data_IF_935385017856
#
_entry.id   IF_935385017856
#
_cell.length_a   1.000
_cell.length_b   1.000
_cell.length_c   1.000
_cell.angle_alpha   90.00
_cell.angle_beta   90.00
_cell.angle_gamma   90.00
#
_symmetry.space_group_name_H-M   'P 1'
#
loop_
_entity.id
_entity.type
_entity.pdbx_description
1 polymer ?
#
# COMPACT_ATOMS: atom_id res chain seq x y z
N UNK A 1 -17.46 -13.68 24.94
CA UNK A 1 -16.16 -12.58 24.74
C UNK A 1 -15.93 -12.20 23.09
N UNK A 2 -16.11 -10.99 22.79
CA UNK A 2 -16.04 -10.69 21.07
C UNK A 2 -14.23 -10.98 21.27
N UNK A 3 -13.89 -12.02 20.10
CA UNK A 3 -12.22 -11.99 20.23
C UNK A 3 -11.95 -10.33 19.51
N UNK A 4 -11.28 -9.27 20.60
CA UNK A 4 -10.90 -8.06 20.04
C UNK A 4 -9.71 -8.38 19.36
N UNK A 5 -9.57 -7.48 18.34
CA UNK A 5 -8.22 -7.80 16.93
C UNK A 5 -7.51 -7.27 17.97
N UNK A 6 -6.14 -7.70 18.32
CA UNK A 6 -4.94 -7.11 19.05
C UNK A 6 -4.63 -5.64 18.15
N UNK A 7 -4.57 -5.44 16.72
CA UNK A 7 -4.49 -4.25 16.37
C UNK A 7 -4.95 -4.22 14.64
N UNK A 8 -5.33 -3.16 13.90
CA UNK A 8 -6.11 -3.41 12.75
C UNK A 8 -5.43 -1.44 12.20
N UNK A 9 -5.71 -1.70 11.05
CA UNK A 9 -5.19 -0.28 10.03
C UNK A 9 -6.41 0.41 9.31
N UNK A 10 -6.18 1.10 9.54
CA UNK A 10 -7.09 2.25 8.92
C UNK A 10 -6.39 2.64 7.52
N UNK A 11 -6.97 3.00 6.17
CA UNK A 11 -6.91 3.88 5.22
C UNK A 11 -8.03 4.43 4.52
N UNK A 12 -7.74 5.78 5.39
CA UNK A 12 -8.78 6.81 5.77
C UNK A 12 -8.65 8.03 4.24
N UNK A 13 -9.76 8.34 3.85
CA UNK A 13 -10.04 8.47 2.17
C UNK A 13 -10.61 10.35 2.67
N UNK A 14 -10.50 11.19 3.26
CA UNK A 14 -10.72 12.21 4.03
C UNK A 14 -11.58 13.12 2.67
N UNK A 15 -10.73 12.84 1.10
CA UNK A 15 -11.87 13.14 0.23
C UNK A 15 -12.32 12.57 -0.48
N UNK A 16 -12.52 11.17 -0.47
CA UNK A 16 -13.08 9.86 -1.13
C UNK A 16 -12.67 9.80 -2.14
N UNK A 17 -13.43 9.77 -3.72
CA UNK A 17 -12.71 9.35 -4.98
C UNK A 17 -11.90 10.70 -5.54
N UNK A 18 -12.19 12.01 -5.10
CA UNK A 18 -11.81 13.36 -5.89
C UNK A 18 -10.13 13.35 -5.53
N UNK A 19 -9.88 13.50 -6.84
CA UNK A 19 -8.23 13.85 -7.17
C UNK A 19 -8.65 14.94 -8.46
N UNK A 20 -7.07 15.80 -8.12
CA UNK A 20 -6.59 16.64 -9.09
C UNK A 20 -5.68 16.12 -10.66
N UNK A 21 -5.63 14.59 -10.59
CA UNK A 21 -5.21 13.89 -11.68
C UNK A 21 -6.60 13.22 -12.06
N UNK A 22 -6.09 12.49 -13.12
CA UNK A 22 -6.99 11.70 -14.26
C UNK A 22 -6.18 10.52 -14.35
N UNK A 23 -5.70 9.59 -13.51
CA UNK A 23 -4.54 8.51 -13.95
C UNK A 23 -5.02 7.61 -14.44
N UNK A 24 -4.93 6.90 -15.86
CA UNK A 24 -5.52 6.09 -16.12
C UNK A 24 -6.07 4.06 -15.32
N UNK A 25 -5.16 3.85 -14.90
CA UNK A 25 -5.01 2.71 -14.44
C UNK A 25 -5.82 2.71 -12.81
N UNK A 26 -6.34 4.27 -11.98
CA UNK A 26 -6.69 4.66 -11.39
C UNK A 26 -7.93 3.87 -10.78
N UNK A 27 -7.87 2.80 -10.07
CA UNK A 27 -9.46 2.35 -9.90
C UNK A 27 -10.11 3.01 -8.48
N UNK A 28 -9.56 3.80 -8.16
CA UNK A 28 -10.53 4.67 -6.75
C UNK A 28 -10.82 5.51 -7.34
N UNK A 29 -10.61 6.21 -8.38
CA UNK A 29 -11.53 7.54 -9.31
C UNK A 29 -12.94 7.26 -9.60
N UNK A 30 -13.04 5.66 -9.89
CA UNK A 30 -14.21 4.92 -10.35
C UNK A 30 -15.51 4.64 -9.00
N UNK A 31 -14.32 4.98 -7.88
CA UNK A 31 -15.54 4.98 -6.42
C UNK A 31 -16.52 6.21 -6.43
N UNK A 32 -16.00 7.39 -7.21
CA UNK A 32 -17.01 8.60 -7.06
C UNK A 32 -18.71 8.48 -7.55
N UNK A 33 -18.97 7.13 -8.52
CA UNK A 33 -20.24 6.89 -8.38
C UNK A 33 -20.72 6.18 -7.21
N UNK A 34 -20.33 5.26 -6.11
CA UNK A 34 -20.82 5.19 -4.98
C UNK A 34 -21.68 6.00 -4.03
N UNK A 35 -21.40 7.77 -4.36
CA UNK A 35 -21.70 8.54 -3.57
C UNK A 35 -22.33 9.80 -4.54
N UNK A 36 -23.01 9.70 -5.31
CA UNK A 36 -23.84 10.90 -6.19
C UNK A 36 -24.72 11.59 -5.46
N UNK A 37 -24.09 12.39 -5.45
CA UNK A 37 -24.37 13.89 -4.56
C UNK A 37 -23.79 14.08 -3.54
N UNK A 38 -22.52 13.42 -3.13
CA UNK A 38 -21.38 13.89 -2.07
C UNK A 38 -20.64 15.02 -2.33
N UNK A 39 -20.29 15.77 -1.59
CA UNK A 39 -19.07 16.77 -1.64
C UNK A 39 -18.06 16.24 -1.60
N UNK A 40 -18.05 14.85 -1.46
CA UNK A 40 -16.56 14.35 -0.71
C UNK A 40 -15.89 15.08 -0.39
N UNK A 41 -16.19 15.49 1.49
CA UNK A 41 -15.39 16.08 1.73
C UNK A 41 -15.94 15.61 3.29
N UNK A 42 -14.72 15.33 4.14
CA UNK A 42 -15.36 14.51 5.29
C UNK A 42 -15.11 15.82 6.43
N UNK A 43 -16.39 15.84 7.18
CA UNK A 43 -16.86 16.58 8.35
C UNK A 43 -16.25 16.75 8.99
N UNK A 44 -16.23 17.71 10.26
CA UNK A 44 -15.32 17.64 11.49
C UNK A 44 -15.63 17.10 12.38
N UNK A 45 -17.11 16.54 12.47
CA UNK A 45 -17.77 15.36 13.33
C UNK A 45 -17.41 14.16 12.90
N UNK A 46 -17.46 13.50 11.34
CA UNK A 46 -16.71 12.35 11.01
C UNK A 46 -15.62 12.16 11.43
N UNK A 47 -14.98 13.66 11.22
CA UNK A 47 -12.85 13.33 11.64
C UNK A 47 -13.35 12.97 12.83
N UNK A 48 -13.46 13.78 14.08
CA UNK A 48 -13.35 13.94 15.37
C UNK A 48 -13.98 12.14 16.32
N UNK A 49 -14.77 12.09 15.33
CA UNK A 49 -15.66 10.48 15.41
C UNK A 49 -14.73 9.70 15.13
N UNK A 50 -13.83 9.55 13.93
CA UNK A 50 -12.92 8.68 13.54
C UNK A 50 -11.73 8.42 14.93
N UNK A 51 -11.22 9.91 14.91
CA UNK A 51 -9.79 9.90 15.95
C UNK A 51 -10.20 9.29 17.07
N UNK A 52 -11.06 9.44 17.82
CA UNK A 52 -11.31 9.15 19.27
C UNK A 52 -11.75 7.38 18.98
N UNK A 53 -12.71 6.97 17.82
CA UNK A 53 -13.12 5.61 17.84
C UNK A 53 -11.90 4.91 17.57
N UNK A 54 -11.12 5.13 16.91
CA UNK A 54 -10.12 4.71 16.37
C UNK A 54 -8.49 4.37 17.32
N UNK A 55 -8.24 5.49 17.96
CA UNK A 55 -7.56 5.50 19.00
C UNK A 55 -7.93 4.48 20.16
N UNK A 56 -9.23 4.47 20.97
CA UNK A 56 -9.82 3.85 21.72
C UNK A 56 -10.43 2.68 21.40
N UNK A 57 -10.01 1.59 19.79
CA UNK A 57 -10.36 0.65 19.41
C UNK A 57 -9.35 -0.34 19.63
N UNK A 58 -8.37 0.85 19.70
CA UNK A 58 -6.41 -0.31 19.31
C UNK A 58 -6.72 -0.65 21.18
N UNK A 59 -5.54 -2.19 20.99
CA UNK A 59 -4.96 -2.38 22.29
C UNK A 59 -3.42 -2.59 22.13
N UNK A 60 -2.69 -1.42 21.29
CA UNK A 60 -1.52 -1.52 21.04
C UNK A 60 -1.10 -0.24 21.42
N UNK A 61 0.13 -0.15 21.97
CA UNK A 61 0.88 1.48 22.66
C UNK A 61 1.41 2.32 21.35
N UNK A 62 1.00 1.83 19.95
CA UNK A 62 1.24 2.63 18.97
C UNK A 62 0.00 2.81 17.90
N UNK A 63 -0.50 3.67 17.64
CA UNK A 63 -1.46 3.68 16.13
C UNK A 63 -0.85 4.91 15.23
N UNK A 64 -1.02 4.10 13.78
CA UNK A 64 -0.68 5.52 12.51
C UNK A 64 -1.96 5.29 11.78
N UNK A 65 -1.99 6.53 11.64
CA UNK A 65 -3.40 7.53 11.09
C UNK A 65 -2.76 7.40 9.69
N UNK A 66 -3.54 7.12 8.62
CA UNK A 66 -3.17 6.57 7.14
C UNK A 66 -3.92 7.62 6.27
N UNK A 67 -3.44 8.75 5.56
CA UNK A 67 -4.61 9.48 5.00
C UNK A 67 -3.92 9.43 3.52
N UNK A 68 -4.92 8.75 2.55
CA UNK A 68 -4.93 8.53 1.36
C UNK A 68 -6.36 9.02 0.57
N UNK A 69 -6.56 8.39 -0.55
CA UNK A 69 -8.03 8.14 -1.20
C UNK A 69 -7.67 8.88 -2.66
N UNK A 70 -8.39 9.97 -2.96
CA UNK A 70 -8.39 10.40 -3.98
C UNK A 70 -7.01 11.26 -3.94
N UNK A 71 -7.09 12.85 -3.66
CA UNK A 71 -5.75 13.17 -3.35
C UNK A 71 -6.22 13.92 -2.07
N UNK A 72 -5.39 13.93 -0.92
CA UNK A 72 -5.60 14.27 0.32
C UNK A 72 -5.52 15.84 0.64
N UNK A 73 -4.29 16.37 0.28
CA UNK A 73 -4.29 17.53 -0.46
C UNK A 73 -5.24 18.35 -0.49
N UNK A 74 -6.16 17.90 -1.54
CA UNK A 74 -7.53 19.00 -1.46
C UNK A 74 -8.57 19.36 -0.60
N UNK A 75 -8.18 18.36 1.00
CA UNK A 75 -8.51 18.95 2.07
C UNK A 75 -8.30 20.46 2.44
N UNK A 76 -6.72 20.42 2.04
CA UNK A 76 -5.74 21.74 3.06
C UNK A 76 -5.78 21.57 4.57
N UNK A 77 -4.70 22.22 4.38
CA UNK A 77 -3.36 21.64 5.80
C UNK A 77 -4.55 22.25 7.03
N UNK A 78 -5.25 22.94 7.32
CA UNK A 78 -5.93 23.40 8.80
C UNK A 78 -6.98 21.96 8.57
N UNK A 79 -7.50 21.24 7.97
CA UNK A 79 -8.44 19.99 8.24
C UNK A 79 -7.20 18.75 9.08
N UNK A 80 -5.99 18.75 8.60
CA UNK A 80 -4.48 18.02 9.57
C UNK A 80 -4.75 18.97 10.52
N UNK A 81 -4.22 20.22 10.71
CA UNK A 81 -4.20 20.32 11.55
C UNK A 81 -5.03 20.21 12.70
N UNK A 82 -6.70 20.55 12.34
CA UNK A 82 -7.67 19.62 13.27
C UNK A 82 -7.26 18.07 13.60
N UNK A 83 -6.79 17.17 12.73
CA UNK A 83 -6.87 15.98 12.98
C UNK A 83 -6.10 15.67 14.27
N UNK A 84 -4.54 16.81 14.28
CA UNK A 84 -3.57 16.33 15.08
C UNK A 84 -4.08 16.85 16.44
N UNK A 85 -4.77 18.08 16.57
CA UNK A 85 -5.83 18.59 17.77
C UNK A 85 -6.58 17.89 18.24
N UNK A 86 -7.12 16.65 17.55
CA UNK A 86 -8.10 15.27 17.79
C UNK A 86 -7.34 14.57 18.65
N UNK A 87 -6.50 14.15 17.49
CA UNK A 87 -5.12 13.15 18.26
C UNK A 87 -4.83 13.16 19.28
N UNK A 88 -4.46 14.28 19.61
CA UNK A 88 -3.72 15.08 20.70
C UNK A 88 -4.63 14.91 21.88
N UNK A 89 -6.08 15.04 22.02
CA UNK A 89 -7.07 15.51 22.72
C UNK A 89 -7.56 13.66 23.45
N UNK A 90 -7.52 12.98 22.54
CA UNK A 90 -8.38 11.40 22.86
C UNK A 90 -6.65 10.51 22.60
N UNK A 91 -5.72 10.36 22.57
CA UNK A 91 -4.69 9.82 22.70
C UNK A 91 -4.57 9.88 24.50
N UNK A 92 -4.16 8.58 24.83
CA UNK A 92 -4.05 8.31 26.48
C UNK A 92 -2.69 9.04 26.40
N UNK A 93 -2.33 8.86 27.69
CA UNK A 93 -0.52 8.72 28.21
C UNK A 93 -0.08 7.72 27.50
N UNK A 94 1.44 8.02 26.84
CA UNK A 94 2.03 7.35 26.58
C UNK A 94 1.57 6.21 25.44
N UNK A 95 0.69 6.66 24.91
CA UNK A 95 0.30 6.26 23.01
C UNK A 95 1.08 6.67 22.43
N UNK A 96 2.21 6.31 21.36
CA UNK A 96 2.56 7.05 19.85
C UNK A 96 1.32 7.17 19.47
N UNK A 97 1.70 8.27 18.65
CA UNK A 97 0.06 8.76 17.45
C UNK A 97 1.34 8.70 16.52
N UNK A 98 1.02 8.23 15.78
CA UNK A 98 1.96 8.67 14.26
C UNK A 98 1.14 8.80 13.53
N UNK A 99 1.35 9.62 11.96
CA UNK A 99 0.43 9.86 10.64
C UNK A 99 1.60 9.63 9.82
N UNK A 100 0.62 8.75 8.48
CA UNK A 100 1.49 8.48 7.31
C UNK A 100 0.29 9.31 6.23
N UNK A 101 0.93 10.07 5.50
CA UNK A 101 0.50 10.80 3.97
C UNK A 101 0.42 10.30 3.10
N UNK A 102 -0.32 9.91 2.52
CA UNK A 102 0.29 9.26 0.37
C UNK A 102 -0.64 10.36 -0.35
N UNK A 103 0.46 11.17 -1.30
CA UNK A 103 -0.23 12.08 -2.23
C UNK A 103 0.78 11.91 -3.18
N UNK A 104 -0.15 12.62 -5.00
CA UNK A 104 0.57 12.65 -5.87
C UNK A 104 1.22 13.52 -5.66
N UNK A 105 1.77 14.42 -5.11
CA UNK A 105 3.09 15.14 -4.86
C UNK A 105 2.91 16.75 -5.23
N UNK A 106 1.47 16.84 -6.44
CA UNK A 106 1.44 18.15 -7.54
C UNK A 106 1.09 19.23 -6.97
N UNK A 107 0.43 19.40 -5.73
CA UNK A 107 0.10 19.99 -4.98
C UNK A 107 0.77 20.18 -3.75
N UNK A 108 1.98 19.88 -3.39
CA UNK A 108 2.38 20.85 -2.22
C UNK A 108 3.24 21.99 -2.68
N UNK A 109 3.12 22.64 -1.39
CA UNK A 109 4.04 23.65 -1.05
C UNK A 109 4.73 24.06 0.39
N UNK A 110 5.19 25.05 0.52
CA UNK A 110 6.18 25.30 2.11
C UNK A 110 5.20 24.91 2.87
N UNK A 111 3.99 25.45 2.95
CA UNK A 111 2.66 25.05 3.90
C UNK A 111 2.44 23.56 4.47
N UNK A 112 2.53 22.58 3.52
CA UNK A 112 2.69 21.25 3.66
C UNK A 112 4.08 20.75 3.89
N UNK A 113 4.69 21.35 3.41
CA UNK A 113 6.08 20.71 4.02
C UNK A 113 6.50 21.22 5.48
N UNK A 114 6.00 22.62 5.87
CA UNK A 114 5.64 23.19 7.42
C UNK A 114 5.56 21.82 8.36
N UNK A 115 3.65 21.58 7.55
CA UNK A 115 3.08 21.02 8.48
C UNK A 115 3.89 19.40 9.06
N UNK A 116 4.39 19.37 7.42
CA UNK A 116 4.40 17.49 7.52
C UNK A 116 6.15 17.39 8.74
N UNK A 117 6.88 18.60 8.31
CA UNK A 117 7.97 18.39 9.32
C UNK A 117 7.47 18.76 10.92
N UNK A 118 6.81 19.72 11.26
CA UNK A 118 6.50 19.88 12.72
C UNK A 118 5.82 18.82 13.40
N UNK A 119 5.19 17.77 12.51
CA UNK A 119 4.25 16.49 13.14
C UNK A 119 5.01 15.22 12.44
N UNK A 120 6.07 15.74 12.39
CA UNK A 120 6.41 14.23 11.90
C UNK A 120 5.36 13.20 11.32
N UNK A 121 5.37 13.71 9.93
CA UNK A 121 4.38 12.94 9.06
C UNK A 121 5.18 12.17 8.17
N UNK A 122 4.97 10.87 8.17
CA UNK A 122 5.53 10.23 6.92
C UNK A 122 5.13 10.17 5.70
N UNK A 123 5.09 10.96 4.54
CA UNK A 123 4.86 11.33 3.75
C UNK A 123 5.19 10.25 2.51
N UNK A 124 4.35 9.87 1.82
CA UNK A 124 4.48 9.05 0.29
C UNK A 124 4.40 9.92 -0.72
N UNK A 125 5.22 9.43 -1.30
CA UNK A 125 4.94 10.29 -3.04
C UNK A 125 4.88 9.12 -4.01
N UNK A 126 3.55 9.39 -4.83
CA UNK A 126 3.28 8.51 -5.84
C UNK A 126 4.13 8.65 -7.02
N UNK A 127 5.30 8.16 -7.30
CA UNK A 127 6.45 7.97 -8.84
C UNK A 127 6.69 6.95 -9.24
N UNK A 128 6.19 6.80 -10.52
CA UNK A 128 5.91 5.27 -11.44
C UNK A 128 7.69 5.40 -12.23
N UNK A 129 8.37 6.37 -12.00
CA UNK A 129 9.79 6.37 -12.65
C UNK A 129 9.98 7.63 -13.30
N UNK A 130 11.24 7.87 -13.96
CA UNK A 130 11.48 9.20 -14.87
C UNK A 130 10.04 8.83 -16.16
N UNK A 131 10.21 10.26 -16.22
CA UNK A 131 9.27 11.50 -16.80
C UNK A 131 8.42 10.32 -17.74
N UNK A 132 9.25 9.92 -19.21
CA UNK A 132 9.09 8.71 -20.04
C UNK A 132 8.34 7.57 -19.40
N UNK A 133 8.40 7.01 -18.52
CA UNK A 133 7.20 6.19 -17.77
C UNK A 133 6.26 6.50 -16.81
N UNK A 134 6.68 7.56 -16.00
CA UNK A 134 5.52 8.29 -15.09
C UNK A 134 4.38 8.50 -16.04
N UNK A 135 4.87 9.48 -17.03
CA UNK A 135 3.63 10.02 -17.66
C UNK A 135 2.93 9.54 -18.81
N UNK A 136 3.16 7.68 -18.39
CA UNK A 136 2.18 6.83 -19.86
C UNK A 136 0.88 6.94 -18.96
N UNK A 137 1.03 6.73 -17.54
CA UNK A 137 -0.75 6.61 -17.25
C UNK A 137 -1.00 7.75 -15.74
N UNK A 138 0.06 8.58 -15.69
CA UNK A 138 -0.07 9.61 -14.50
C UNK A 138 -0.26 10.71 -15.24
N UNK A 139 -1.59 11.15 -15.01
CA UNK A 139 -2.24 12.78 -16.30
C UNK A 139 -2.76 12.95 -15.08
N UNK A 140 -2.82 14.49 -15.60
CA UNK A 140 -4.22 14.99 -15.19
C UNK A 140 -5.05 14.90 -15.81
N UNK A 141 -6.18 15.65 -15.52
CA UNK A 141 -7.75 15.67 -15.95
C UNK A 141 -8.17 16.24 -17.44
N UNK A 142 -7.08 17.00 -17.90
CA UNK A 142 -7.01 17.15 -19.35
C UNK A 142 -6.30 16.43 -19.94
N UNK A 143 -5.41 14.99 -19.48
CA UNK A 143 -4.47 14.52 -20.21
C UNK A 143 -3.17 15.07 -20.30
N UNK A 144 -3.02 16.24 -19.97
CA UNK A 144 -1.50 16.57 -19.83
C UNK A 144 0.05 15.95 -18.87
N UNK A 145 0.77 15.52 -19.07
CA UNK A 145 1.83 14.87 -18.00
C UNK A 145 2.05 15.44 -16.45
N UNK A 146 2.61 14.79 -15.81
CA UNK A 146 2.41 15.38 -14.79
C UNK A 146 3.90 15.17 -13.86
N UNK A 147 4.88 14.77 -14.61
CA UNK A 147 6.33 14.34 -13.87
C UNK A 147 6.45 15.93 -13.24
N UNK A 148 7.08 17.01 -13.81
CA UNK A 148 7.35 18.28 -13.61
C UNK A 148 6.93 18.35 -11.73
N UNK A 149 5.66 18.79 -12.50
CA UNK A 149 4.75 19.46 -10.82
C UNK A 149 5.26 17.87 -9.34
N UNK A 150 5.34 17.09 -9.80
CA UNK A 150 5.58 15.60 -8.63
C UNK A 150 7.23 15.98 -8.06
N UNK A 151 8.09 16.19 -9.43
CA UNK A 151 9.10 16.34 -8.87
C UNK A 151 9.32 18.12 -8.17
N UNK A 152 9.13 18.76 -8.68
CA UNK A 152 8.77 20.27 -8.21
C UNK A 152 7.96 19.88 -6.28
N UNK A 153 6.99 18.90 -6.17
CA UNK A 153 6.65 18.30 -4.73
C UNK A 153 7.87 17.62 -4.04
N UNK A 154 8.61 17.22 -4.57
CA UNK A 154 10.12 16.06 -4.18
C UNK A 154 11.03 17.20 -3.71
N UNK A 155 11.31 17.79 -4.59
CA UNK A 155 12.54 19.05 -4.35
C UNK A 155 12.06 20.08 -3.44
N UNK A 156 10.80 20.15 -3.11
CA UNK A 156 10.57 20.89 -1.78
C UNK A 156 10.26 20.07 -0.34
N UNK A 157 10.23 18.99 -0.41
CA UNK A 157 10.14 17.84 0.53
C UNK A 157 11.97 17.62 1.16
N UNK A 158 12.56 17.38 -0.15
CA UNK A 158 13.98 17.91 0.31
C UNK A 158 14.68 18.97 0.70
N UNK A 159 14.26 19.69 0.40
CA UNK A 159 14.59 21.35 0.65
C UNK A 159 14.65 22.00 2.08
N UNK A 160 13.27 21.37 2.68
CA UNK A 160 12.76 21.28 4.14
C UNK A 160 13.20 20.40 5.18
N UNK A 161 14.32 19.29 4.45
CA UNK A 161 14.12 18.13 5.21
C UNK A 161 13.08 17.40 5.29
N UNK A 162 11.58 17.18 4.86
CA UNK A 162 10.94 15.87 5.33
C UNK A 162 11.29 14.66 4.43
N UNK A 163 11.07 13.89 5.31
CA UNK A 163 11.48 12.66 5.05
C UNK A 163 10.04 11.89 4.07
N UNK A 164 10.48 11.26 3.34
CA UNK A 164 9.39 10.88 2.16
C UNK A 164 9.66 9.31 1.72
N UNK A 165 9.22 8.44 1.30
CA UNK A 165 8.83 7.34 0.73
C UNK A 165 8.94 6.97 -0.56
N UNK A 166 8.77 6.50 -1.22
CA UNK A 166 8.60 6.40 -3.11
C UNK A 166 7.57 5.33 -2.95
N UNK A 167 6.33 5.16 -3.51
CA UNK A 167 5.15 4.60 -3.91
C UNK A 167 5.06 4.67 -5.58
N UNK A 168 5.70 3.29 -5.77
CA UNK A 168 5.61 2.96 -7.63
C UNK A 168 4.78 2.05 -7.66
N UNK A 169 4.03 2.35 -8.84
CA UNK A 169 2.66 1.76 -9.63
C UNK A 169 3.54 0.80 -10.68
N UNK A 170 3.82 -0.58 -10.25
CA UNK A 170 4.52 -1.08 -11.74
C UNK A 170 3.26 -1.64 -12.78
N UNK A 171 3.38 -1.13 -13.57
CA UNK A 171 2.24 -1.66 -14.77
C UNK A 171 2.97 -1.64 -16.27
N UNK A 172 2.41 -2.33 -17.21
CA UNK A 172 2.94 -2.73 -18.78
C UNK A 172 3.79 -2.11 -19.19
N UNK A 173 3.79 -0.24 -19.01
CA UNK A 173 4.51 0.90 -19.07
C UNK A 173 5.78 0.77 -18.96
N UNK A 174 6.47 0.91 -17.59
CA UNK A 174 7.32 0.63 -17.11
C UNK A 174 8.41 -0.93 -15.95
N UNK A 175 7.10 -1.90 -16.90
CA UNK A 175 7.72 -3.30 -16.36
C UNK A 175 9.19 -3.59 -16.65
N UNK A 176 9.09 -3.32 -18.16
CA UNK A 176 10.72 -3.54 -19.01
C UNK A 176 11.48 -2.64 -18.48
N UNK A 177 11.20 -1.55 -17.65
CA UNK A 177 12.54 -1.13 -16.77
C UNK A 177 13.20 -1.12 -15.66
N UNK A 178 13.12 -2.05 -14.97
CA UNK A 178 13.36 -1.99 -13.74
C UNK A 178 14.70 -1.30 -12.66
N UNK A 179 15.62 -2.02 -13.35
CA UNK A 179 17.21 -0.61 -13.26
C UNK A 179 16.75 0.42 -13.49
N UNK A 180 16.39 0.81 -14.34
CA UNK A 180 16.25 2.53 -14.92
C UNK A 180 15.02 2.98 -13.72
N UNK A 181 14.31 2.52 -13.59
CA UNK A 181 13.19 2.56 -12.33
C UNK A 181 13.90 2.77 -11.05
N UNK A 182 14.59 1.64 -11.18
CA UNK A 182 15.13 1.64 -9.46
C UNK A 182 16.41 2.63 -9.09
N UNK A 183 17.51 2.66 -10.06
CA UNK A 183 18.34 3.83 -9.79
C UNK A 183 18.12 5.20 -10.34
N UNK A 184 16.83 5.61 -11.23
CA UNK A 184 16.49 6.86 -10.87
C UNK A 184 15.59 7.03 -9.37
N UNK A 185 14.73 5.96 -8.36
CA UNK A 185 14.68 6.10 -7.03
C UNK A 185 16.13 6.58 -6.45
N UNK A 186 16.86 5.95 -6.58
CA UNK A 186 18.29 5.65 -5.38
C UNK A 186 19.19 6.53 -6.05
N UNK A 187 19.35 7.01 -6.96
CA UNK A 187 20.33 8.08 -7.43
C UNK A 187 20.30 9.00 -7.57
N UNK A 188 19.13 9.79 -8.21
CA UNK A 188 18.57 11.26 -8.49
C UNK A 188 17.94 11.39 -7.55
N UNK A 189 16.84 10.35 -6.75
CA UNK A 189 16.39 11.00 -5.78
C UNK A 189 16.89 11.41 -4.42
N UNK A 190 17.61 10.09 -4.14
CA UNK A 190 18.39 9.52 -3.05
C UNK A 190 16.84 9.23 -2.04
N UNK A 191 15.85 8.45 -2.28
CA UNK A 191 15.13 7.77 -1.88
C UNK A 191 15.08 6.53 -1.28
N UNK A 192 15.35 6.32 0.14
CA UNK A 192 15.52 5.59 0.90
C UNK A 192 14.71 4.57 1.13
N UNK A 193 13.37 4.89 0.96
CA UNK A 193 11.98 3.55 0.80
C UNK A 193 11.35 4.04 -0.35
N UNK A 194 11.65 2.63 -0.67
CA UNK A 194 10.65 2.43 -2.15
C UNK A 194 9.46 1.49 -2.21
N UNK A 195 8.07 1.38 -2.37
CA UNK A 195 7.21 0.02 -2.90
C UNK A 195 6.84 0.18 -4.16
N UNK A 196 7.28 -1.28 -4.52
CA UNK A 196 6.65 -1.57 -6.09
C UNK A 196 5.66 -2.30 -5.70
N UNK A 197 4.37 -1.62 -6.23
CA UNK A 197 3.01 -2.36 -6.20
C UNK A 197 2.29 -2.45 -7.35
N UNK A 198 1.74 -3.70 -8.34
CA UNK A 198 1.71 -4.24 -8.93
C UNK A 198 0.54 -3.73 -9.87
N UNK A 199 -0.24 -3.22 -10.82
CA UNK A 199 -1.33 -2.72 -11.00
C UNK A 199 -1.92 -4.36 -11.94
N UNK A 200 -2.90 -4.50 -11.14
CA UNK A 200 -4.05 -5.62 -11.62
C UNK A 200 -5.31 -4.89 -11.38
N UNK A 201 -5.72 -4.72 -12.76
CA UNK A 201 -7.06 -4.10 -12.81
C UNK A 201 -7.62 -4.76 -13.57
N UNK A 202 -8.95 -5.13 -13.39
CA UNK A 202 -10.12 -5.83 -14.22
C UNK A 202 -10.51 -5.39 -15.01
N UNK A 203 -11.06 -5.43 -16.47
CA UNK A 203 -11.53 -4.44 -17.23
C UNK A 203 -13.35 -4.47 -17.31
N UNK A 204 -13.28 -3.79 -16.63
CA UNK A 204 -15.11 -3.27 -16.20
C UNK A 204 -15.57 -2.01 -16.06
N UNK A 205 -16.47 -1.40 -16.51
CA UNK A 205 -16.44 0.16 -15.98
C UNK A 205 -16.67 0.54 -14.42
N UNK A 206 -17.20 0.11 -13.52
CA UNK A 206 -17.76 0.29 -12.59
C UNK A 206 -16.08 0.36 -11.50
N UNK A 207 -15.31 -0.64 -11.92
CA UNK A 207 -14.20 -0.70 -10.73
C UNK A 207 -14.05 -1.31 -10.00
N UNK A 208 -15.39 -2.25 -9.88
CA UNK A 208 -15.82 -3.36 -9.03
C UNK A 208 -14.50 -4.67 -9.25
N UNK A 209 -14.51 -5.49 -8.00
CA UNK A 209 -14.10 -6.86 -7.85
C UNK A 209 -14.38 -7.66 -8.80
N UNK A 210 -14.78 -7.70 -10.08
CA UNK A 210 -15.94 -8.23 -10.93
C UNK A 210 -15.02 -8.94 -11.93
N UNK A 211 -15.11 -10.01 -12.83
CA UNK A 211 -14.52 -10.55 -13.53
C UNK A 211 -13.47 -11.02 -13.80
N UNK A 212 -13.11 -11.61 -14.71
CA UNK A 212 -11.10 -12.00 -14.74
C UNK A 212 -10.59 -11.56 -16.07
N UNK A 213 -11.36 -10.70 -17.05
CA UNK A 213 -10.39 -9.85 -18.08
C UNK A 213 -10.08 -8.75 -17.21
N UNK A 214 -8.84 -8.84 -17.46
CA UNK A 214 -7.96 -7.64 -17.57
C UNK A 214 -7.53 -6.67 -18.67
N UNK A 215 -7.34 -5.38 -17.73
CA UNK A 215 -6.50 -4.43 -18.89
C UNK A 215 -5.49 -4.41 -19.21
N UNK A 216 -5.08 -4.07 -20.20
CA UNK A 216 -3.45 -3.97 -20.98
C UNK A 216 -2.94 -2.94 -20.04
N UNK A 217 -3.00 -2.36 -19.01
CA UNK A 217 -2.27 -1.62 -18.11
C UNK A 217 -1.83 -2.60 -17.06
N UNK A 218 -2.12 -3.85 -17.09
CA UNK A 218 -2.15 -4.45 -15.54
C UNK A 218 -0.53 -5.18 -16.50
N UNK A 219 0.50 -5.26 -15.26
CA UNK A 219 1.62 -5.96 -15.35
C UNK A 219 1.72 -7.33 -15.58
N UNK A 220 2.07 -8.01 -16.40
CA UNK A 220 1.84 -9.13 -16.59
C UNK A 220 3.35 -9.64 -15.53
N UNK A 221 2.56 -11.43 -14.88
CA UNK A 221 3.25 -12.06 -13.69
C UNK A 221 4.29 -12.38 -14.16
N UNK A 222 4.52 -12.63 -15.06
CA UNK A 222 6.32 -13.24 -15.35
C UNK A 222 7.13 -11.24 -15.34
N UNK A 223 6.65 -10.92 -16.57
CA UNK A 223 7.39 -9.86 -15.94
C UNK A 223 7.53 -8.61 -14.69
N UNK A 224 6.27 -9.31 -14.31
CA UNK A 224 6.12 -8.64 -12.71
C UNK A 224 7.79 -8.67 -11.82
N UNK A 225 7.90 -10.56 -12.13
CA UNK A 225 8.83 -11.37 -11.26
C UNK A 225 10.00 -11.30 -11.54
N UNK A 226 10.37 -11.01 -12.89
CA UNK A 226 11.71 -10.55 -13.74
C UNK A 226 11.88 -8.98 -13.02
N UNK A 227 11.00 -8.07 -13.14
CA UNK A 227 11.37 -6.55 -13.04
C UNK A 227 11.84 -6.72 -11.13
N UNK A 228 11.33 -7.58 -10.21
CA UNK A 228 11.25 -7.66 -8.81
C UNK A 228 12.65 -8.34 -9.02
N UNK A 229 13.30 -9.70 -9.91
CA UNK A 229 14.32 -10.32 -9.40
C UNK A 229 15.52 -9.66 -10.09
N UNK A 230 15.82 -8.59 -11.36
CA UNK A 230 16.53 -7.35 -11.50
C UNK A 230 16.83 -6.05 -10.85
N UNK A 231 15.83 -6.09 -9.80
CA UNK A 231 16.09 -4.85 -8.93
C UNK A 231 17.15 -5.81 -7.81
N UNK A 232 16.00 -6.73 -7.18
CA UNK A 232 17.18 -7.50 -5.91
C UNK A 232 18.72 -7.61 -6.52
N UNK A 233 19.11 -8.42 -7.08
CA UNK A 233 20.14 -8.60 -7.70
C UNK A 233 21.17 -7.22 -7.78
N UNK A 234 20.48 -6.44 -8.09
CA UNK A 234 21.75 -5.06 -7.63
C UNK A 234 21.43 -4.70 -6.47
N UNK A 235 20.30 -4.55 -5.83
CA UNK A 235 20.34 -3.87 -4.12
C UNK A 235 21.34 -5.36 -3.12
N UNK A 236 20.63 -6.33 -3.34
CA UNK A 236 21.47 -7.25 -2.58
C UNK A 236 23.32 -6.85 -2.52
N UNK A 237 23.60 -6.55 -3.95
CA UNK A 237 24.90 -6.61 -3.97
C UNK A 237 25.57 -5.14 -3.43
N UNK A 238 24.71 -3.75 -2.97
CA UNK A 238 25.41 -2.48 -3.35
C UNK A 238 24.35 -2.14 -2.10
N UNK A 239 23.04 -2.42 -1.81
CA UNK A 239 21.95 -0.86 -1.08
C UNK A 239 21.66 -2.16 -0.21
N UNK A 240 21.98 -3.47 0.68
CA UNK A 240 21.76 -3.62 1.78
C UNK A 240 21.81 -2.65 3.08
N UNK A 241 20.83 -2.29 3.71
CA UNK A 241 20.93 -1.63 4.95
C UNK A 241 20.58 -0.17 4.54
N UNK A 242 20.55 0.15 3.29
CA UNK A 242 20.70 1.99 2.63
C UNK A 242 19.44 2.36 2.33
N UNK A 243 19.36 1.01 1.29
CA UNK A 243 17.47 1.35 0.51
C UNK A 243 16.64 0.26 1.15
N UNK A 244 15.98 0.39 1.50
CA UNK A 244 14.89 -0.35 1.97
C UNK A 244 13.99 -0.83 0.80
N UNK A 245 13.72 -1.67 0.16
CA UNK A 245 12.77 -1.92 -0.39
C UNK A 245 11.68 -3.07 -0.26
N UNK A 246 9.98 -2.22 0.15
CA UNK A 246 9.26 -2.95 1.04
C UNK A 246 9.54 -4.18 0.79
N UNK A 247 9.76 -5.31 -0.31
CA UNK A 247 8.84 -6.33 -0.48
C UNK A 247 9.76 -7.44 -0.08
N UNK A 248 11.62 -6.69 -0.72
CA UNK A 248 12.65 -7.66 0.18
C UNK A 248 12.60 -7.31 1.70
N UNK A 249 12.01 -6.60 2.41
CA UNK A 249 11.94 -6.35 4.10
C UNK A 249 11.22 -7.46 4.41
N UNK A 250 10.18 -7.39 3.79
CA UNK A 250 8.76 -8.24 3.77
C UNK A 250 9.40 -9.54 3.79
N UNK A 251 9.73 -9.83 2.68
CA UNK A 251 10.95 -11.48 2.33
C UNK A 251 11.64 -11.82 3.50
N UNK A 252 12.51 -10.89 3.57
CA UNK A 252 13.50 -11.01 4.85
C UNK A 252 13.05 -11.14 6.16
N UNK A 253 11.83 -10.54 6.84
CA UNK A 253 10.63 -10.84 7.81
C UNK A 253 10.21 -12.33 7.70
N UNK A 254 9.84 -13.02 6.46
CA UNK A 254 9.45 -14.47 6.28
C UNK A 254 10.37 -15.39 6.59
N UNK A 255 11.47 -15.06 5.91
CA UNK A 255 12.23 -16.03 6.16
C UNK A 255 13.01 -16.20 7.97
N UNK A 256 12.82 -14.53 7.97
CA UNK A 256 13.11 -14.81 9.50
C UNK A 256 12.38 -15.87 10.67
N UNK A 257 11.28 -15.78 10.46
CA UNK A 257 10.31 -16.12 11.36
C UNK A 257 9.53 -14.81 11.77
N UNK A 258 9.65 -14.13 11.32
CA UNK A 258 9.12 -12.72 12.04
C UNK A 258 7.82 -12.38 11.14
N UNK A 259 7.06 -11.95 11.58
CA UNK A 259 5.53 -12.56 11.12
C UNK A 259 5.32 -10.81 11.01
N UNK A 260 4.21 -10.27 9.90
CA UNK A 260 3.71 -9.30 9.58
C UNK A 260 4.35 -8.24 8.65
N UNK A 261 3.83 -7.19 8.32
CA UNK A 261 4.30 -5.59 7.40
C UNK A 261 3.28 -5.84 6.10
N UNK A 262 3.40 -6.63 5.05
CA UNK A 262 2.13 -6.79 4.19
C UNK A 262 1.06 -7.27 3.96
N UNK A 263 0.04 -6.96 4.16
CA UNK A 263 -1.20 -8.12 4.46
C UNK A 263 -1.59 -8.80 2.95
N UNK A 264 -0.81 -8.36 2.02
CA UNK A 264 -0.92 -9.47 0.47
C UNK A 264 -0.54 -10.47 0.65
N UNK A 265 1.28 -10.51 1.47
CA UNK A 265 1.86 -11.97 1.95
C UNK A 265 1.40 -12.64 3.57
N UNK A 266 0.18 -12.40 4.16
CA UNK A 266 -0.79 -12.82 5.35
C UNK A 266 -1.10 -13.96 4.92
N UNK A 267 -1.57 -14.72 6.40
CA UNK A 267 -2.05 -15.90 5.73
C UNK A 267 -3.74 -15.53 5.40
N UNK A 268 -3.72 -14.92 6.57
CA UNK A 268 -5.50 -13.70 6.25
C UNK A 268 -5.13 -12.55 6.07
N UNK A 269 -7.07 -11.63 5.81
CA UNK A 269 -7.23 -10.51 5.53
C UNK A 269 -7.80 -9.83 6.79
N UNK A 270 -8.29 -8.36 6.62
CA UNK A 270 -9.19 -8.00 7.46
C UNK A 270 -8.60 -7.33 8.51
N UNK A 271 -7.22 -7.25 8.65
CA UNK A 271 -6.88 -6.17 9.72
C UNK A 271 -6.55 -4.69 8.92
N UNK A 272 -6.38 -4.15 7.56
CA UNK A 272 -6.30 -3.62 6.59
C UNK A 272 -7.79 -2.86 6.10
N UNK A 273 -7.91 -1.87 6.77
CA UNK A 273 -9.72 -1.48 6.40
C UNK A 273 -9.21 -0.26 5.90
N UNK A 274 -10.32 0.35 4.88
CA UNK A 274 -10.97 1.56 4.51
C UNK A 274 -12.19 2.28 4.85
N UNK A 275 -11.46 3.68 5.47
CA UNK A 275 -12.26 4.42 5.65
C UNK A 275 -13.16 5.84 4.71
N UNK A 276 -14.05 5.64 4.33
CA UNK A 276 -14.61 6.81 3.29
C UNK A 276 -15.34 8.58 3.78
N UNK A 277 -14.84 9.22 2.85
CA UNK A 277 -14.95 10.90 3.75
C UNK A 277 -16.48 11.01 4.58
N UNK A 278 -17.57 10.22 4.50
CA UNK A 278 -18.44 10.20 5.60
C UNK A 278 -18.93 9.12 6.69
N UNK A 279 -17.84 8.68 6.75
CA UNK A 279 -17.33 7.51 8.00
C UNK A 279 -18.07 6.03 7.18
N UNK A 280 -18.12 5.62 6.30
CA UNK A 280 -18.82 4.73 6.18
C UNK A 280 -16.77 3.26 5.79
N UNK A 281 -17.18 2.37 6.93
CA UNK A 281 -16.02 1.53 6.66
C UNK A 281 -16.15 -0.10 6.02
N UNK A 282 -15.15 -0.22 5.52
CA UNK A 282 -15.08 -1.25 4.35
C UNK A 282 -14.16 -1.93 4.92
N UNK A 283 -14.36 -3.44 4.27
CA UNK A 283 -13.27 -4.80 5.00
C UNK A 283 -11.95 -4.28 4.43
N UNK A 284 -12.02 -3.77 3.46
CA UNK A 284 -10.38 -3.35 3.14
C UNK A 284 -10.56 -1.99 1.78
N UNK A 285 -9.47 -1.62 1.60
CA UNK A 285 -9.33 -0.60 0.64
C UNK A 285 -9.42 -1.10 -1.07
N UNK A 286 -9.12 -2.33 -1.25
CA UNK A 286 -9.65 -2.95 -2.91
C UNK A 286 -10.64 -2.96 -2.59
N UNK A 287 -11.67 -3.46 -1.91
CA UNK A 287 -12.83 -3.67 -2.04
C UNK A 287 -14.20 -2.71 -1.54
N UNK A 288 -13.78 -1.93 -1.52
CA UNK A 288 -14.71 -0.31 -1.35
C UNK A 288 -16.04 -0.85 -2.44
N UNK A 289 -16.85 -1.72 -1.84
CA UNK A 289 -17.53 -2.06 -2.66
C UNK A 289 -19.43 -2.15 -1.16
N UNK A 290 -20.53 -2.17 -1.78
CA UNK A 290 -21.47 -2.09 -0.95
C UNK A 290 -21.45 -3.27 -0.15
N UNK A 291 -21.38 -4.08 -0.93
CA UNK A 291 -21.36 -6.04 -0.51
C UNK A 291 -20.25 -5.99 0.53
N UNK A 292 -19.04 -5.23 0.99
CA UNK A 292 -18.23 -5.12 2.01
C UNK A 292 -18.11 -4.27 2.61
N UNK A 293 -19.44 -3.35 2.96
CA UNK A 293 -19.20 -2.19 3.71
C UNK A 293 -19.64 -3.30 5.77
N UNK A 294 -19.22 -2.66 6.50
CA UNK A 294 -19.21 -3.13 7.41
C UNK A 294 -19.99 -1.90 8.35
N UNK A 295 -20.29 -0.71 8.02
CA UNK A 295 -21.34 0.00 8.23
C UNK A 295 -20.73 1.77 8.47
N UNK A 296 -21.28 2.31 9.20
CA UNK A 296 -20.47 3.27 9.41
C UNK A 296 -20.58 4.14 11.01
N UNK A 297 -19.24 4.98 10.88
CA UNK A 297 -18.99 5.23 12.21
C UNK A 297 -19.90 6.33 13.49
N UNK A 298 -20.90 6.74 12.86
CA UNK A 298 -21.65 7.85 13.06
C UNK A 298 -22.57 6.85 13.30
N UNK A 299 -23.19 5.47 13.32
CA UNK A 299 -24.34 5.20 13.90
C UNK A 299 -23.45 3.73 14.44
N UNK A 300 -22.81 3.27 13.93
CA UNK A 300 -22.25 1.43 14.45
C UNK A 300 -20.34 1.94 14.70
N UNK A 301 -20.48 1.78 16.44
CA UNK A 301 -19.61 1.71 17.07
C UNK A 301 -18.15 0.83 15.90
N UNK A 302 -16.54 1.41 16.19
CA UNK A 302 -15.85 0.90 15.27
C UNK A 302 -15.48 -0.45 15.36
N UNK A 303 -14.88 -0.72 16.83
CA UNK A 303 -14.45 -2.37 17.49
C UNK A 303 -15.33 -3.21 16.69
N UNK A 304 -16.90 -2.71 17.45
CA UNK A 304 -18.30 -3.90 16.60
C UNK A 304 -17.84 -4.14 15.21
N UNK A 305 -17.58 -3.21 14.82
CA UNK A 305 -17.56 -3.28 13.11
C UNK A 305 -16.49 -4.14 12.63
N UNK A 306 -14.92 -3.90 13.28
CA UNK A 306 -14.11 -4.84 12.95
C UNK A 306 -13.88 -5.80 13.93
N UNK A 307 -14.11 -6.28 14.66
CA UNK A 307 -14.98 -7.70 15.35
C UNK A 307 -16.04 -8.35 14.95
N UNK A 308 -16.77 -8.13 13.78
CA UNK A 308 -17.97 -8.60 13.29
C UNK A 308 -17.57 -9.97 12.74
N UNK A 309 -18.79 -10.85 12.96
CA UNK A 309 -18.13 -12.01 11.96
C UNK A 309 -18.18 -12.16 10.48
N UNK A 310 -18.63 -10.64 9.78
CA UNK A 310 -18.61 -10.72 8.67
C UNK A 310 -17.54 -10.14 8.16
N UNK A 311 -16.65 -9.43 9.11
CA UNK A 311 -15.32 -9.03 8.74
C UNK A 311 -13.97 -10.12 9.25
N UNK A 312 -14.55 -11.04 9.64
CA UNK A 312 -13.48 -12.38 10.22
C UNK A 312 -13.69 -13.05 9.05
N UNK A 313 -14.98 -13.44 8.64
CA UNK A 313 -15.18 -14.48 7.41
C UNK A 313 -14.28 -13.92 6.56
N UNK A 314 -14.33 -12.36 6.11
CA UNK A 314 -13.75 -12.13 4.89
C UNK A 314 -12.08 -12.34 5.22
N UNK A 315 -11.71 -11.91 6.25
CA UNK A 315 -9.98 -12.44 6.14
C UNK A 315 -9.69 -13.53 6.23
N UNK A 316 -10.59 -14.86 6.89
CA UNK A 316 -10.31 -15.94 6.66
C UNK A 316 -10.40 -16.60 5.26
N UNK A 317 -11.43 -15.75 4.53
CA UNK A 317 -12.21 -16.45 3.43
C UNK A 317 -10.58 -16.31 2.41
N UNK A 318 -9.35 -15.44 2.74
CA UNK A 318 -8.28 -15.21 2.08
C UNK A 318 -7.67 -16.60 1.65
N UNK A 319 -7.33 -17.30 3.03
CA UNK A 319 -6.51 -18.62 3.27
C UNK A 319 -7.70 -19.73 3.03
N UNK A 320 -8.84 -19.55 3.11
CA UNK A 320 -9.75 -20.90 2.47
C UNK A 320 -10.17 -21.01 1.53
N UNK A 321 -9.72 -19.79 0.33
CA UNK A 321 -10.16 -20.26 -0.80
C UNK A 321 -8.67 -20.47 -1.82
N UNK A 322 -7.80 -20.86 -1.05
CA UNK A 322 -6.30 -21.05 -1.87
C UNK A 322 -6.81 -22.52 -2.43
N UNK A 323 -6.33 -22.67 -4.28
CA UNK A 323 -6.34 -23.87 -5.09
C UNK A 323 -5.34 -24.85 -4.13
N UNK A 324 -5.09 -26.02 -4.44
CA UNK A 324 -4.71 -27.12 -3.99
C UNK A 324 -3.59 -27.03 -4.62
N UNK A 325 -3.15 -26.14 -5.96
CA UNK A 325 -1.89 -26.02 -6.28
C UNK A 325 -0.70 -24.66 -5.63
N UNK A 326 -1.30 -23.72 -4.59
CA UNK A 326 -1.35 -22.47 -3.55
C UNK A 326 -1.25 -23.93 -2.41
N UNK A 327 -1.39 -24.88 -2.28
CA UNK A 327 -1.15 -25.14 -0.77
C UNK A 327 0.12 -26.17 -1.14
N UNK A 328 0.26 -27.01 -1.74
CA UNK A 328 1.22 -28.03 -2.31
C UNK A 328 2.46 -26.48 -2.63
N UNK A 329 2.55 -25.21 -3.01
CA UNK A 329 3.43 -24.82 -3.38
C UNK A 329 4.41 -24.36 -2.20
N UNK A 330 5.95 -24.37 -2.41
CA UNK A 330 7.19 -24.49 -1.90
C UNK A 330 7.04 -23.05 -1.59
N UNK A 331 6.84 -21.83 -2.04
CA UNK A 331 6.84 -20.79 -1.64
C UNK A 331 6.02 -19.95 -0.71
N UNK A 332 4.60 -20.94 -0.78
CA UNK A 332 3.35 -20.64 -0.10
C UNK A 332 3.68 -20.08 1.58
N UNK A 333 5.03 -20.26 2.34
CA UNK A 333 5.51 -19.54 3.32
C UNK A 333 5.22 -18.17 3.54
N UNK A 334 5.82 -17.65 2.56
CA UNK A 334 5.94 -15.88 2.25
C UNK A 334 5.12 -15.88 1.17
N UNK A 335 4.65 -16.28 0.62
CA UNK A 335 3.64 -16.10 -0.73
C UNK A 335 1.79 -15.90 -0.65
N UNK A 336 1.20 -17.12 0.24
CA UNK A 336 0.14 -16.97 0.68
C UNK A 336 -1.08 -17.13 -0.24
N UNK A 337 -0.79 -17.31 -1.78
CA UNK A 337 -1.33 -16.86 -2.76
C UNK A 337 -1.60 -15.43 -3.29
N UNK A 338 -1.05 -15.05 -2.48
CA UNK A 338 -1.12 -12.96 -2.70
C UNK A 338 -2.41 -12.56 -2.39
N UNK A 339 -2.58 -11.36 -2.92
CA UNK A 339 -4.05 -10.36 -2.50
C UNK A 339 -5.16 -11.03 -3.21
N UNK A 340 -6.55 -11.41 -2.73
CA UNK A 340 -7.77 -12.25 -2.95
C UNK A 340 -7.94 -11.22 -4.66
N UNK A 341 -7.97 -9.87 -4.12
CA UNK A 341 -8.70 -9.13 -5.36
C UNK A 341 -8.09 -9.75 -7.30
N UNK A 342 -6.56 -10.58 -6.92
CA UNK A 342 -5.47 -10.46 -7.84
C UNK A 342 -5.66 -12.00 -8.73
N UNK A 343 -6.32 -12.70 -7.70
CA UNK A 343 -6.80 -14.76 -8.10
C UNK A 343 -8.12 -14.33 -8.92
N UNK A 344 -7.71 -14.30 -10.49
CA UNK A 344 -8.21 -14.31 -11.28
C UNK A 344 -7.97 -15.10 -12.68
N UNK A 345 -6.88 -15.96 -12.42
CA UNK A 345 -6.38 -17.42 -13.26
C UNK A 345 -6.57 -18.49 -12.99
N UNK A 346 -6.21 -19.37 -13.74
CA UNK A 346 -6.69 -20.73 -13.52
C UNK A 346 -5.31 -21.37 -13.00
N UNK A 347 -5.21 -22.49 -12.26
CA UNK A 347 -3.75 -23.36 -12.08
C UNK A 347 -3.95 -24.29 -13.46
N UNK A 348 -2.66 -25.07 -13.77
CA UNK A 348 -2.48 -25.87 -14.31
C UNK A 348 -3.17 -26.73 -14.68
N UNK A 349 -3.74 -26.98 -13.87
CA UNK A 349 -5.08 -28.49 -13.39
C UNK A 349 -6.41 -28.02 -13.95
N UNK A 350 -6.75 -26.46 -14.18
CA UNK A 350 -7.66 -25.66 -13.88
C UNK A 350 -8.56 -25.58 -13.43
N UNK A 351 -8.18 -25.28 -12.27
CA UNK A 351 -8.85 -24.91 -11.06
C UNK A 351 -8.85 -23.03 -11.13
N UNK A 352 -10.14 -22.90 -10.75
CA UNK A 352 -10.14 -21.12 -10.80
C UNK A 352 -9.38 -20.57 -9.61
N UNK A 353 -8.85 -18.81 -9.67
CA UNK A 353 -8.83 -18.60 -8.38
C UNK A 353 -6.96 -18.39 -7.88
N UNK A 354 -6.49 -18.76 -8.91
CA UNK A 354 -4.91 -18.05 -8.96
C UNK A 354 -4.49 -16.96 -9.10
N UNK A 355 -3.71 -16.41 -8.18
CA UNK A 355 -3.09 -15.26 -8.68
C UNK A 355 -2.70 -14.91 -9.99
N UNK A 356 -3.16 -13.64 -10.64
CA UNK A 356 -2.62 -13.24 -11.78
C UNK A 356 -0.35 -13.57 -11.54
N UNK A 357 -0.29 -12.94 -10.61
CA UNK A 357 1.20 -12.49 -10.40
C UNK A 357 2.09 -13.94 -10.05
N UNK A 358 1.08 -15.26 -9.82
CA UNK A 358 1.65 -16.16 -9.50
C UNK A 358 3.08 -16.91 -9.89
N UNK A 359 3.01 -16.52 -11.08
CA UNK A 359 4.73 -17.02 -12.07
C UNK A 359 5.79 -16.38 -11.95
N UNK A 360 5.28 -14.65 -11.37
CA UNK A 360 6.34 -13.95 -11.17
C UNK A 360 7.05 -14.15 -9.81
N UNK A 361 5.62 -14.44 -8.83
CA UNK A 361 6.31 -14.27 -7.36
C UNK A 361 6.36 -15.46 -6.74
N UNK A 362 6.34 -16.68 -7.41
CA UNK A 362 7.02 -17.95 -7.51
C UNK A 362 8.12 -18.14 -8.18
N UNK A 363 8.80 -17.57 -9.06
CA UNK A 363 10.34 -17.34 -9.81
C UNK A 363 10.88 -16.25 -8.91
N UNK A 364 10.52 -15.36 -8.39
CA UNK A 364 11.04 -14.02 -7.36
C UNK A 364 11.35 -14.90 -6.16
N UNK A 365 10.40 -15.60 -5.09
CA UNK A 365 10.60 -15.82 -4.14
C UNK A 365 11.60 -17.06 -4.48
N UNK A 366 11.82 -17.79 -5.18
CA UNK A 366 12.46 -19.22 -5.62
C UNK A 366 14.09 -18.57 -5.95
N UNK A 367 14.07 -17.33 -6.36
CA UNK A 367 15.22 -16.83 -7.07
C UNK A 367 16.14 -16.25 -5.67
N UNK A 368 15.17 -15.09 -4.72
CA UNK A 368 16.10 -14.58 -3.39
C UNK A 368 16.31 -15.50 -2.50
N UNK A 369 15.86 -17.59 -2.61
CA UNK A 369 15.81 -18.03 -1.42
C UNK A 369 16.96 -17.84 -0.89
N UNK A 370 17.98 -18.21 -1.28
CA UNK A 370 19.57 -18.41 -0.96
C UNK A 370 20.22 -17.02 -0.62
N UNK A 371 20.25 -15.57 -0.68
CA UNK A 371 20.22 -14.13 -0.34
C UNK A 371 19.43 -14.46 1.39
N UNK A 372 18.20 -14.79 0.83
CA UNK A 372 17.84 -14.13 2.06
C UNK A 372 17.89 -15.26 3.65
N UNK A 373 18.25 -16.51 3.13
CA UNK A 373 18.93 -17.35 4.15
C UNK A 373 20.28 -16.97 4.99
N UNK A 374 21.15 -16.59 4.19
CA UNK A 374 22.04 -16.13 4.26
C UNK A 374 21.89 -14.68 5.49
N UNK A 375 20.92 -13.70 4.69
CA UNK A 375 21.27 -12.77 5.78
C UNK A 375 20.59 -12.89 7.00
N UNK A 376 19.39 -14.18 6.83
CA UNK A 376 18.54 -14.68 8.05
C UNK A 376 19.65 -15.05 9.28
N UNK A 377 20.80 -16.13 8.49
CA UNK A 377 21.82 -16.92 9.23
C UNK A 377 22.81 -15.42 10.03
N UNK A 378 22.96 -14.33 9.34
CA UNK A 378 23.51 -13.17 10.09
C UNK A 378 22.67 -12.75 11.13
N UNK A 379 21.10 -12.29 10.89
CA UNK A 379 20.73 -11.60 12.12
C UNK A 379 20.64 -12.92 13.43
N UNK A 380 20.65 -14.23 13.10
CA UNK A 380 20.21 -14.82 14.03
C UNK A 380 21.50 -14.63 15.26
N UNK A 381 23.03 -14.27 14.33
CA UNK A 381 24.55 -14.33 14.83
C UNK A 381 24.46 -13.04 15.25
N UNK A 382 23.21 -12.02 15.19
CA UNK A 382 23.32 -10.69 15.63
C UNK A 382 24.39 -9.90 14.69
N UNK A 383 24.50 -10.00 13.10
CA UNK A 383 25.20 -9.56 12.40
C UNK A 383 24.28 -8.80 11.46
N UNK A 384 25.17 -7.81 10.66
CA UNK A 384 24.27 -7.08 10.31
C UNK A 384 24.13 -7.76 8.59
N UNK A 385 22.73 -7.30 8.08
CA UNK A 385 21.82 -8.36 6.65
C UNK A 385 22.91 -7.99 5.81
N UNK A 386 23.33 -6.38 6.03
CA UNK A 386 24.52 -6.15 5.00
C UNK A 386 25.69 -6.36 4.67
N UNK A 387 26.17 -7.50 5.35
CA UNK A 387 27.37 -8.25 5.84
C UNK A 387 27.38 -8.83 4.27
N UNK A 388 25.84 -9.32 3.60
CA UNK A 388 25.91 -10.36 2.58
C UNK A 388 26.39 -9.65 1.34
N UNK A 389 26.67 -8.15 1.23
CA UNK A 389 27.46 -7.54 -0.20
C UNK A 389 28.47 -7.82 -0.15
N UNK A 390 29.65 -8.34 0.96
CA UNK A 390 30.86 -9.24 0.66
C UNK A 390 30.91 -10.75 0.51
N UNK A 391 29.84 -11.03 0.72
CA UNK A 391 29.86 -12.49 0.37
C UNK A 391 29.42 -13.02 -0.93
N UNK A 392 30.06 -14.51 -1.27
CA UNK A 392 29.66 -15.07 -2.30
C UNK A 392 28.20 -15.28 -2.22
N UNK A 393 27.44 -15.29 -3.36
CA UNK A 393 25.43 -15.72 -2.44
C UNK A 393 25.29 -16.04 -3.96
N UNK A 394 25.91 -16.67 -4.83
CA UNK A 394 25.43 -16.65 -6.48
C UNK A 394 25.29 -18.57 -5.99
#
# INVERSE_FOLDING_TARGET
MMDRPKAFHIMTKPRGAICNLGCEYCYFLKKEALYPASQFHMSDDVLESYIRQYIQSQSVPQVTFAWQGGEPTLMGVEFFQKAVEFQKRYAPPGMKVENAFQTNGTLLDDTWCQFFKENNVLVGISLDGPAHLHDVYRKDKGGAPTFDRVMRGVELLKAQQVEFNILCTVHAGNAGHPLEVYRFFRDELGAAFIQFIPIVERANKKGEQKGNKLTNRSVGGVEYGQFLIAIFDEWVQQDVGQVFVQIFDVALGKWSGQGGGLCVFEETCGQALAMEHNGDLFSCDHFVEPKHKLGNIITTDMLQMVSSAKQRKFGLDKQASLPQYCLDCEVRFVCNGGCPKNRVAHTPDGTFGLNHLCAGYRAFFNHIDRPMRIMTQLLRQRRAPSEIMAMPWE
#
